data_IF_512610179421
#
_entry.id   IF_512610179421
#
_cell.length_a   1.000
_cell.length_b   1.000
_cell.length_c   1.000
_cell.angle_alpha   90.00
_cell.angle_beta   90.00
_cell.angle_gamma   90.00
#
_symmetry.space_group_name_H-M   'P 1'
#
loop_
_entity.id
_entity.type
_entity.pdbx_description
1 polymer ?
#
# COMPACT_ATOMS: atom_id res chain seq x y z
N UNK A 1 -0.56 -27.63 34.10
CA UNK A 1 -1.07 -27.55 32.31
C UNK A 1 0.31 -27.19 31.73
N UNK A 2 0.56 -27.88 31.34
CA UNK A 2 2.54 -28.14 30.94
C UNK A 2 2.06 -27.11 29.76
N UNK A 3 2.24 -25.87 28.75
CA UNK A 3 2.44 -25.24 27.79
C UNK A 3 3.55 -26.27 27.00
N UNK A 4 3.14 -27.25 25.92
CA UNK A 4 4.05 -27.35 24.89
C UNK A 4 4.40 -25.70 24.26
N UNK A 5 5.78 -26.21 24.87
CA UNK A 5 6.65 -25.00 23.85
C UNK A 5 6.64 -25.29 22.79
N UNK A 6 6.11 -25.56 21.89
CA UNK A 6 6.46 -25.78 19.86
C UNK A 6 6.62 -24.77 19.22
N UNK A 7 7.53 -24.43 19.11
CA UNK A 7 8.01 -22.97 18.66
C UNK A 7 6.54 -23.46 16.76
N UNK A 8 5.68 -22.13 17.06
CA UNK A 8 5.15 -22.04 15.94
C UNK A 8 5.97 -22.02 14.38
N UNK A 9 5.67 -22.44 13.68
CA UNK A 9 6.30 -22.13 11.88
C UNK A 9 5.61 -20.74 12.06
N UNK A 10 6.42 -20.12 11.09
CA UNK A 10 5.98 -18.98 10.40
C UNK A 10 6.28 -19.29 8.96
N UNK A 11 5.56 -18.92 8.06
CA UNK A 11 5.69 -18.85 6.89
C UNK A 11 5.00 -17.63 6.07
N UNK A 12 6.23 -17.55 4.59
CA UNK A 12 5.47 -16.45 3.65
C UNK A 12 5.15 -17.37 2.60
N UNK A 13 3.31 -17.21 2.46
CA UNK A 13 2.65 -17.97 1.66
C UNK A 13 2.38 -17.18 0.68
N UNK A 14 2.66 -15.39 0.25
CA UNK A 14 2.27 -15.20 -1.39
C UNK A 14 2.86 -14.11 -0.82
N UNK A 15 3.68 -13.13 -2.25
CA UNK A 15 4.17 -11.64 -1.98
C UNK A 15 3.79 -10.67 -2.99
N UNK A 16 3.79 -9.55 -2.96
CA UNK A 16 3.57 -8.77 -4.28
C UNK A 16 4.28 -7.50 -3.90
N UNK A 17 4.55 -6.71 -5.36
CA UNK A 17 5.56 -5.68 -5.38
C UNK A 17 4.92 -4.58 -6.65
N UNK A 18 4.93 -3.48 -6.35
CA UNK A 18 4.63 -1.81 -6.77
C UNK A 18 6.08 -1.43 -6.95
N UNK A 19 7.10 -1.43 -7.93
CA UNK A 19 7.72 -0.46 -7.77
C UNK A 19 8.36 0.13 -8.90
N UNK A 20 9.66 1.30 -9.22
CA UNK A 20 9.53 1.64 -10.33
C UNK A 20 10.22 1.21 -11.82
N UNK A 21 10.31 -0.18 -11.11
CA UNK A 21 11.10 -1.20 -12.43
C UNK A 21 9.81 -2.49 -12.67
N UNK A 22 8.62 -2.34 -12.13
CA UNK A 22 7.30 -2.88 -12.10
C UNK A 22 6.07 -2.87 -11.77
N UNK A 23 4.93 -3.07 -12.44
CA UNK A 23 3.61 -3.17 -11.93
C UNK A 23 2.75 -4.21 -11.38
N UNK A 24 4.10 -5.36 -10.86
CA UNK A 24 4.13 -6.56 -10.21
C UNK A 24 5.41 -7.40 -9.65
N UNK A 25 5.75 -7.69 -9.04
CA UNK A 25 6.53 -8.73 -8.15
C UNK A 25 7.63 -9.30 -9.23
N UNK A 26 6.98 -9.91 -10.47
CA UNK A 26 7.83 -11.23 -11.45
C UNK A 26 8.58 -10.14 -12.73
N UNK A 27 7.60 -8.95 -13.14
CA UNK A 27 7.82 -7.59 -13.68
C UNK A 27 9.44 -6.81 -13.02
N UNK A 28 9.13 -7.08 -11.97
CA UNK A 28 9.78 -6.06 -10.81
C UNK A 28 11.68 -6.79 -11.07
N UNK A 29 11.69 -7.66 -10.56
CA UNK A 29 12.30 -9.08 -10.73
C UNK A 29 13.08 -9.02 -11.99
N UNK A 30 12.63 -9.26 -13.05
CA UNK A 30 12.80 -9.79 -14.48
C UNK A 30 13.42 -8.44 -14.96
N UNK A 31 13.19 -7.13 -14.63
CA UNK A 31 13.90 -5.98 -14.45
C UNK A 31 15.54 -5.88 -14.21
N UNK A 32 15.30 -6.29 -12.42
CA UNK A 32 16.26 -6.35 -11.78
C UNK A 32 17.77 -7.04 -12.72
N UNK A 33 17.18 -8.57 -13.02
CA UNK A 33 17.52 -9.54 -13.66
C UNK A 33 18.28 -8.69 -15.18
N UNK A 34 17.41 -7.92 -15.79
CA UNK A 34 17.88 -7.33 -16.82
C UNK A 34 18.96 -5.91 -16.65
N UNK A 35 19.15 -5.80 -15.21
CA UNK A 35 19.91 -4.84 -15.10
C UNK A 35 19.15 -3.40 -15.45
N UNK A 36 17.77 -3.05 -15.28
CA UNK A 36 17.41 -2.17 -15.59
C UNK A 36 17.22 -1.23 -14.62
N UNK A 37 16.98 0.00 -14.31
CA UNK A 37 17.62 1.31 -13.25
C UNK A 37 16.00 1.75 -13.40
N UNK A 38 15.78 1.41 -11.73
CA UNK A 38 14.70 1.98 -10.85
C UNK A 38 14.44 3.29 -11.21
N UNK A 39 15.28 4.36 -11.55
CA UNK A 39 15.20 5.81 -10.90
C UNK A 39 15.75 6.38 -12.54
N UNK A 40 15.28 7.76 -12.50
CA UNK A 40 15.63 8.83 -14.08
C UNK A 40 15.91 10.24 -13.45
N UNK A 41 16.71 10.71 -14.53
CA UNK A 41 16.28 11.75 -14.02
C UNK A 41 15.12 12.77 -14.10
N UNK A 42 14.58 13.37 -13.45
CA UNK A 42 13.24 13.66 -13.27
C UNK A 42 13.76 15.73 -12.65
N UNK A 43 13.32 16.76 -13.75
CA UNK A 43 13.54 18.02 -13.18
C UNK A 43 12.48 18.09 -12.11
N UNK A 44 12.42 19.14 -10.83
CA UNK A 44 11.80 18.95 -10.07
C UNK A 44 12.29 20.46 -9.33
N UNK A 45 13.07 21.54 -10.30
CA UNK A 45 13.53 22.73 -9.51
C UNK A 45 12.97 23.57 -9.41
N UNK A 46 11.72 23.42 -10.43
CA UNK A 46 10.58 24.86 -9.36
C UNK A 46 10.06 24.64 -8.01
N UNK A 47 10.56 23.26 -7.50
CA UNK A 47 9.79 22.88 -6.12
C UNK A 47 11.22 23.12 -5.25
N UNK A 48 11.65 23.48 -5.81
CA UNK A 48 13.06 23.75 -4.43
C UNK A 48 13.93 22.28 -4.66
N UNK A 49 13.22 21.49 -5.57
CA UNK A 49 14.17 19.88 -4.93
C UNK A 49 15.40 20.06 -5.77
N UNK A 50 16.53 19.74 -4.61
CA UNK A 50 17.94 19.32 -5.60
C UNK A 50 18.27 17.95 -5.64
N UNK A 51 17.56 17.07 -5.79
CA UNK A 51 17.49 15.71 -5.97
C UNK A 51 17.16 15.40 -7.34
N UNK A 52 17.65 15.24 -8.46
CA UNK A 52 17.25 15.23 -9.97
C UNK A 52 17.19 13.75 -10.03
N UNK A 53 17.53 12.80 -9.58
CA UNK A 53 17.54 11.19 -9.43
C UNK A 53 16.27 10.58 -8.67
N UNK A 54 15.19 10.52 -8.89
CA UNK A 54 14.21 9.62 -8.35
C UNK A 54 13.56 8.76 -8.77
N UNK A 55 13.18 7.37 -8.58
CA UNK A 55 12.46 6.18 -8.92
C UNK A 55 10.90 6.67 -8.58
N UNK A 56 10.06 6.88 -9.99
CA UNK A 56 8.75 7.21 -9.51
C UNK A 56 8.13 5.77 -9.99
N UNK A 57 6.79 5.40 -9.13
CA UNK A 57 6.20 4.82 -9.90
C UNK A 57 4.94 5.25 -10.80
N UNK A 58 5.16 4.72 -12.26
CA UNK A 58 4.30 5.67 -13.34
C UNK A 58 3.20 5.37 -13.19
N UNK A 59 2.83 4.05 -13.46
CA UNK A 59 1.57 3.48 -13.33
C UNK A 59 0.76 3.36 -11.96
N UNK A 60 -0.37 3.39 -11.99
CA UNK A 60 -1.22 3.05 -10.92
C UNK A 60 -1.93 1.61 -11.23
N UNK A 61 -1.62 0.80 -9.80
CA UNK A 61 -2.17 -0.29 -9.82
C UNK A 61 -3.86 -0.35 -10.20
N UNK A 62 -4.07 -1.23 -10.71
CA UNK A 62 -5.75 -1.68 -11.24
C UNK A 62 -6.39 -1.93 -10.37
N UNK A 63 -7.20 -1.56 -9.88
CA UNK A 63 -8.19 -1.89 -8.63
C UNK A 63 -9.46 -2.27 -9.44
N UNK A 64 -9.39 -2.61 -10.61
CA UNK A 64 -11.16 -3.54 -10.99
C UNK A 64 -11.18 -4.65 -10.32
N UNK A 65 -12.51 -4.92 -9.77
CA UNK A 65 -13.06 -5.37 -8.53
C UNK A 65 -13.15 -4.97 -7.26
N UNK A 66 -12.43 -3.86 -6.93
CA UNK A 66 -12.59 -2.63 -5.41
C UNK A 66 -13.81 -2.26 -5.64
N UNK A 67 -14.75 -2.47 -4.96
CA UNK A 67 -15.65 -1.66 -4.67
C UNK A 67 -15.57 -0.22 -4.66
N UNK A 68 -16.49 0.40 -5.48
CA UNK A 68 -16.31 2.01 -5.31
C UNK A 68 -16.25 2.62 -3.99
N UNK A 69 -17.14 1.94 -2.91
CA UNK A 69 -17.21 2.62 -2.19
C UNK A 69 -15.97 2.65 -0.83
N UNK A 70 -14.50 1.71 -1.00
CA UNK A 70 -13.13 1.41 -1.19
C UNK A 70 -12.34 2.50 -1.90
N UNK A 71 -12.51 2.25 -3.00
CA UNK A 71 -11.37 2.47 -4.19
C UNK A 71 -11.97 4.21 -4.42
N UNK A 72 -12.48 4.75 -4.51
CA UNK A 72 -12.55 6.24 -4.25
C UNK A 72 -12.28 7.12 -2.98
N UNK A 73 -11.76 6.59 -1.74
CA UNK A 73 -11.09 6.87 -0.80
C UNK A 73 -9.81 6.57 -0.01
N UNK A 74 -9.54 5.91 -1.11
CA UNK A 74 -8.05 5.33 -1.31
C UNK A 74 -6.38 6.48 -1.83
N UNK A 75 -5.81 7.20 -1.04
CA UNK A 75 -4.71 7.61 -1.35
C UNK A 75 -4.38 7.10 -2.15
N UNK A 76 -2.98 7.67 -3.06
CA UNK A 76 -2.26 7.01 -3.95
C UNK A 76 -1.45 6.17 -2.84
N UNK A 77 -0.99 6.17 -2.26
CA UNK A 77 -0.16 5.02 -1.63
C UNK A 77 -0.93 3.95 -0.84
N UNK A 78 -2.38 4.14 -0.98
CA UNK A 78 -2.75 3.04 -0.39
C UNK A 78 -3.41 2.25 -1.36
N UNK A 79 -3.63 3.23 -2.39
CA UNK A 79 -3.97 2.06 -3.66
C UNK A 79 -2.42 1.61 -4.09
N UNK A 80 -1.58 2.01 -3.56
CA UNK A 80 -0.52 0.91 -4.27
C UNK A 80 0.07 0.24 -3.60
N UNK A 81 -0.37 -0.04 -1.95
CA UNK A 81 -0.19 -1.01 -0.78
C UNK A 81 -1.13 -1.93 -1.46
N UNK A 82 -2.90 -1.46 -1.94
CA UNK A 82 -3.73 -2.64 -1.50
C UNK A 82 -3.10 -3.60 -3.01
N UNK A 83 -2.82 -2.74 -4.25
CA UNK A 83 -2.16 -3.22 -5.45
C UNK A 83 -1.52 -4.25 -5.02
N UNK A 84 -0.37 -4.09 -4.58
CA UNK A 84 0.80 -5.20 -3.85
C UNK A 84 0.02 -6.21 -3.02
N UNK A 85 -0.83 -5.73 -2.34
CA UNK A 85 -0.93 -7.05 -1.33
C UNK A 85 -2.33 -7.95 -2.09
N UNK A 86 -3.00 -7.47 -3.41
CA UNK A 86 -3.57 -8.47 -4.25
C UNK A 86 -2.98 -9.32 -4.99
N UNK A 87 -1.50 -9.05 -5.37
CA UNK A 87 -0.75 -9.90 -6.04
C UNK A 87 0.04 -11.09 -4.93
N UNK A 88 0.13 -10.65 -3.30
CA UNK A 88 0.46 -11.70 -2.45
C UNK A 88 -1.02 -12.34 -2.36
N UNK A 89 -2.12 -11.82 -1.93
CA UNK A 89 -3.40 -12.68 -1.45
C UNK A 89 -3.59 -13.93 -2.63
N UNK A 90 -3.52 -13.09 -4.18
CA UNK A 90 -3.56 -13.92 -5.04
C UNK A 90 -2.73 -14.96 -5.49
N UNK A 91 -1.36 -14.66 -4.86
CA UNK A 91 -0.08 -15.98 -4.64
C UNK A 91 -0.53 -17.02 -3.64
N UNK A 92 -0.92 -16.78 -2.40
CA UNK A 92 -1.36 -17.26 -1.56
C UNK A 92 -2.80 -18.10 -1.62
N UNK A 93 -3.77 -17.56 -1.86
CA UNK A 93 -4.90 -18.84 -1.72
C UNK A 93 -5.90 -18.30 -3.12
N UNK A 94 -5.00 -18.36 -4.77
CA UNK A 94 -5.53 -18.20 -5.97
C UNK A 94 -6.58 -17.25 -5.83
N UNK A 95 -7.84 -17.83 -6.36
CA UNK A 95 -9.10 -17.09 -6.32
C UNK A 95 -9.66 -16.76 -4.90
N UNK A 96 -9.44 -17.67 -4.00
CA UNK A 96 -9.90 -18.00 -2.93
C UNK A 96 -9.85 -16.80 -1.84
N UNK A 97 -11.04 -16.70 -1.22
CA UNK A 97 -10.74 -15.74 -0.44
C UNK A 97 -9.98 -16.16 1.59
N UNK A 98 -9.13 -15.37 1.58
CA UNK A 98 -8.24 -15.95 3.04
C UNK A 98 -9.85 -16.38 4.06
N UNK A 99 -10.68 -15.46 4.27
CA UNK A 99 -12.00 -16.21 4.86
C UNK A 99 -12.72 -17.57 4.56
N UNK A 100 -12.51 -18.00 4.12
CA UNK A 100 -12.75 -19.39 3.13
C UNK A 100 -12.07 -20.73 4.12
N UNK A 101 -10.61 -20.01 4.92
CA UNK A 101 -10.04 -21.12 5.25
C UNK A 101 -9.91 -20.74 6.96
N UNK A 102 -9.70 -19.22 7.13
CA UNK A 102 -10.00 -18.84 8.58
C UNK A 102 -10.61 -17.71 9.36
N UNK A 103 -11.07 -17.80 10.50
CA UNK A 103 -12.13 -16.78 10.90
C UNK A 103 -11.76 -15.13 10.37
N UNK A 104 -11.91 -14.45 10.21
CA UNK A 104 -11.82 -13.18 9.88
C UNK A 104 -11.04 -12.60 11.49
N UNK A 105 -11.71 -13.01 12.74
CA UNK A 105 -10.97 -12.21 14.01
C UNK A 105 -9.44 -13.05 14.00
N UNK A 106 -9.23 -14.34 13.39
CA UNK A 106 -7.71 -14.51 13.14
C UNK A 106 -7.10 -14.17 11.83
N UNK A 107 -7.33 -13.55 11.32
CA UNK A 107 -6.75 -12.34 9.72
C UNK A 107 -6.52 -10.92 9.83
N UNK A 108 -5.82 -10.65 10.35
CA UNK A 108 -5.06 -8.93 10.33
C UNK A 108 -4.64 -7.84 9.18
N UNK A 109 -3.88 -7.37 9.61
CA UNK A 109 -3.35 -6.33 8.59
C UNK A 109 -2.11 -5.52 9.25
N UNK A 110 -0.92 -5.62 9.12
CA UNK A 110 0.31 -4.60 9.78
C UNK A 110 0.73 -4.42 8.81
N UNK A 111 1.04 -2.85 8.48
CA UNK A 111 1.79 -2.24 7.58
C UNK A 111 2.57 -1.38 8.18
N UNK A 112 4.00 -0.76 7.63
CA UNK A 112 4.95 -0.28 6.94
C UNK A 112 4.94 0.92 6.22
N UNK A 113 5.09 2.52 6.71
CA UNK A 113 5.25 3.00 5.15
C UNK A 113 6.55 4.29 6.50
N UNK A 114 6.89 4.83 5.21
CA UNK A 114 7.85 6.25 5.59
C UNK A 114 7.45 7.35 6.38
N UNK A 115 6.66 7.60 5.17
CA UNK A 115 5.50 8.75 5.69
C UNK A 115 4.41 9.07 4.55
N UNK A 116 3.94 7.66 4.86
CA UNK A 116 2.34 7.87 3.93
C UNK A 116 1.73 8.85 4.62
N UNK A 117 0.78 9.29 3.00
CA UNK A 117 0.15 10.57 3.23
C UNK A 117 0.76 11.64 3.45
N UNK A 118 2.11 12.44 2.76
CA UNK A 118 2.13 13.28 3.30
C UNK A 118 2.32 14.15 1.73
N UNK A 119 2.03 13.29 0.64
CA UNK A 119 1.54 14.22 -0.52
C UNK A 119 0.17 15.01 -0.21
N UNK A 120 -0.54 14.02 0.31
CA UNK A 120 -2.07 14.89 0.23
C UNK A 120 -2.09 15.52 1.64
N UNK A 121 -1.08 15.38 2.20
CA UNK A 121 -1.47 16.61 3.55
C UNK A 121 -0.30 17.77 3.06
N UNK A 122 0.23 18.12 2.01
CA UNK A 122 0.77 18.76 1.18
C UNK A 122 -0.43 19.74 0.40
N UNK A 123 -0.70 18.64 -0.10
CA UNK A 123 -2.09 19.47 -0.99
C UNK A 123 -3.14 19.95 -0.37
N UNK A 124 -3.85 19.46 0.23
CA UNK A 124 -4.49 20.20 1.59
C UNK A 124 -3.88 21.39 2.24
N UNK A 125 -3.06 21.37 2.97
CA UNK A 125 -2.79 22.52 3.50
C UNK A 125 -2.70 23.55 2.68
N UNK A 126 -2.03 23.29 1.00
CA UNK A 126 -2.19 24.17 0.08
C UNK A 126 -3.49 24.63 -0.14
N UNK A 127 -4.29 23.49 -0.51
CA UNK A 127 -5.30 24.56 -0.91
C UNK A 127 -5.97 25.05 0.22
N UNK A 128 -6.14 24.65 1.65
CA UNK A 128 -6.60 25.68 2.55
C UNK A 128 -6.25 27.08 2.41
N UNK A 129 -4.75 27.10 2.27
CA UNK A 129 -3.75 28.38 2.31
C UNK A 129 -3.88 29.23 1.01
N UNK A 130 -4.79 29.10 0.08
CA UNK A 130 -4.83 29.57 -0.71
C UNK A 130 -6.62 29.98 -1.03
N UNK A 131 -7.28 29.22 -0.64
CA UNK A 131 -9.19 29.07 -0.66
C UNK A 131 -9.72 29.31 0.80
N UNK A 132 -8.63 29.02 1.71
CA UNK A 132 -9.37 28.94 3.16
C UNK A 132 -10.63 28.28 3.81
N UNK A 133 -10.72 27.00 2.21
CA UNK A 133 -11.60 25.78 3.02
C UNK A 133 -10.50 24.28 2.47
N UNK A 134 -11.18 23.58 3.57
CA UNK A 134 -10.25 21.93 2.93
C UNK A 134 -11.57 21.36 3.13
N UNK A 135 -11.01 20.09 2.29
CA UNK A 135 -12.21 18.93 1.94
C UNK A 135 -12.23 18.13 3.39
N UNK A 136 -13.12 17.95 4.05
CA UNK A 136 -13.65 17.15 5.30
C UNK A 136 -13.20 15.43 5.01
N UNK A 137 -12.56 15.64 3.72
CA UNK A 137 -12.65 14.00 3.53
C UNK A 137 -10.67 14.04 3.43
N UNK A 138 -9.95 14.99 3.53
CA UNK A 138 -8.62 14.99 4.05
C UNK A 138 -7.74 14.76 5.21
N UNK A 139 -8.85 14.43 6.49
CA UNK A 139 -8.32 13.71 7.40
C UNK A 139 -8.22 12.08 7.48
N UNK A 140 -8.83 11.47 6.19
CA UNK A 140 -8.55 9.78 5.87
C UNK A 140 -7.96 9.70 4.83
N UNK A 141 -7.20 10.97 3.87
CA UNK A 141 -6.15 10.66 3.07
C UNK A 141 -4.76 10.87 3.51
N UNK A 142 -4.83 11.54 4.44
CA UNK A 142 -3.61 11.89 4.94
C UNK A 142 -3.54 11.26 6.19
N UNK A 143 -4.04 9.99 6.66
CA UNK A 143 -3.68 9.31 8.19
C UNK A 143 -3.11 7.73 7.42
N UNK A 144 -1.36 7.41 7.40
CA UNK A 144 -0.90 6.59 7.20
C UNK A 144 -1.52 4.96 7.46
N UNK A 145 -2.61 5.06 8.37
CA UNK A 145 -3.46 3.82 9.08
C UNK A 145 -4.66 3.57 8.10
N UNK A 146 -4.48 4.33 6.98
CA UNK A 146 -5.53 4.05 5.42
C UNK A 146 -5.02 2.88 5.04
N UNK A 147 -3.67 2.68 4.93
CA UNK A 147 -3.27 1.34 4.09
C UNK A 147 -3.60 0.36 4.77
N UNK A 148 -3.35 -0.23 5.88
CA UNK A 148 -4.20 -1.03 6.98
C UNK A 148 -5.47 -1.26 6.91
N UNK A 149 -6.15 -0.50 6.79
CA UNK A 149 -7.62 -0.15 6.93
C UNK A 149 -8.44 -0.61 5.37
N UNK A 150 -7.35 -0.27 4.66
CA UNK A 150 -8.00 -0.55 2.96
C UNK A 150 -7.77 -2.09 2.77
N UNK A 151 -6.86 -2.43 3.54
CA UNK A 151 -6.43 -4.12 3.46
C UNK A 151 -8.10 -4.87 3.94
N UNK A 152 -8.23 -4.24 5.26
CA UNK A 152 -8.90 -5.09 5.98
C UNK A 152 -9.98 -4.74 5.68
N UNK A 153 -10.62 -3.77 4.91
CA UNK A 153 -12.22 -3.31 4.63
C UNK A 153 -12.58 -4.51 3.06
N UNK A 154 -11.64 -4.65 2.65
CA UNK A 154 -11.46 -4.97 1.28
C UNK A 154 -11.80 -6.77 1.71
N UNK A 155 -10.71 -7.62 2.29
CA UNK A 155 -10.73 -8.55 2.61
C UNK A 155 -11.69 -8.63 3.85
N UNK A 156 -12.57 -8.21 4.47
CA UNK A 156 -12.97 -8.02 6.18
C UNK A 156 -12.06 -8.85 6.87
N UNK A 157 -11.13 -8.10 7.05
CA UNK A 157 -9.91 -9.08 8.25
C UNK A 157 -10.27 -8.09 9.21
N UNK A 158 -10.79 -8.80 10.90
CA UNK A 158 -11.50 -8.50 11.79
C UNK A 158 -10.22 -8.71 12.94
N UNK A 159 -8.91 -8.98 12.92
CA UNK A 159 -7.80 -9.36 13.82
C UNK A 159 -6.86 -8.58 13.79
N UNK A 160 -5.93 -8.09 14.54
CA UNK A 160 -4.86 -7.22 14.88
C UNK A 160 -4.86 -6.56 13.84
N UNK A 161 -4.89 -5.16 13.63
CA UNK A 161 -4.58 -3.80 12.68
C UNK A 161 -3.83 -3.01 13.36
N UNK A 162 -2.39 -2.66 12.49
CA UNK A 162 -1.70 -1.81 12.72
C UNK A 162 -0.88 -1.12 11.53
N UNK A 163 -1.02 0.36 11.68
CA UNK A 163 0.22 1.09 10.79
C UNK A 163 1.61 1.48 11.70
N UNK A 164 2.48 0.90 11.46
CA UNK A 164 3.83 1.42 12.16
C UNK A 164 4.60 2.56 10.79
N UNK A 165 4.75 4.04 11.55
CA UNK A 165 5.66 5.02 10.56
C UNK A 165 6.68 5.19 11.08
N UNK A 166 7.82 5.05 10.31
CA UNK A 166 9.47 4.54 10.80
C UNK A 166 10.13 5.91 9.47
#
# INVERSE_FOLDING_TARGET
MQRNNEMRRVVVTGYGAITPLGSNAQASWQAIMDYQLGYGYVDKTELGIKAHFLGLIAEEPSLKGVPAAIRRRLPRFARLTLGAAREAMSMAFGESSPLDFYSPLMCGAIMGTGWGGLDESYYAAREFALQGVSSPFNCFYTMPNVTSAACSQYWNLRGYQNTVVA
#
